data_IF_182484783744
#
_entry.id   IF_182484783744
#
_cell.length_a   1.000
_cell.length_b   1.000
_cell.length_c   1.000
_cell.angle_alpha   90.00
_cell.angle_beta   90.00
_cell.angle_gamma   90.00
#
_symmetry.space_group_name_H-M   'P 1'
#
loop_
_entity.id
_entity.type
_entity.pdbx_description
1 polymer ?
#
# COMPACT_ATOMS: atom_id res chain seq x y z
N UNK A 1 -2.36 7.16 60.41
CA UNK A 1 -3.50 7.39 59.76
C UNK A 1 -4.47 6.72 58.96
N UNK A 2 -4.76 5.27 58.48
CA UNK A 2 -5.35 4.50 57.42
C UNK A 2 -6.87 5.40 56.93
N UNK A 3 -6.82 5.23 55.27
CA UNK A 3 -8.00 6.07 54.55
C UNK A 3 -8.80 4.80 54.71
N UNK A 4 -10.66 5.09 54.81
CA UNK A 4 -11.62 3.99 54.41
C UNK A 4 -11.69 4.22 53.39
N UNK A 5 -11.71 2.87 52.56
CA UNK A 5 -12.32 2.61 51.39
C UNK A 5 -13.65 1.95 51.66
N UNK A 6 -14.82 2.72 51.11
CA UNK A 6 -16.41 2.80 51.24
C UNK A 6 -16.45 1.74 49.84
N UNK A 7 -17.32 0.63 49.71
CA UNK A 7 -17.11 -0.01 48.45
C UNK A 7 -18.88 0.40 48.18
N UNK A 8 -18.93 1.01 47.09
CA UNK A 8 -20.34 1.15 46.90
C UNK A 8 -21.12 -0.06 45.52
N UNK A 9 -22.14 -0.59 46.23
CA UNK A 9 -23.10 -1.87 46.16
C UNK A 9 -23.86 -1.18 44.76
N UNK A 10 -23.75 -1.92 43.91
CA UNK A 10 -24.82 -1.66 42.56
C UNK A 10 -25.80 -2.68 42.54
N UNK A 11 -27.10 -2.48 42.72
CA UNK A 11 -28.15 -3.36 42.78
C UNK A 11 -28.49 -3.23 41.51
N UNK A 12 -28.71 -5.11 41.24
CA UNK A 12 -29.27 -5.16 39.89
C UNK A 12 -30.92 -5.62 39.44
N UNK A 13 -31.09 -3.93 38.21
CA UNK A 13 -32.59 -3.97 38.69
C UNK A 13 -32.91 -5.57 37.20
N UNK A 14 -34.19 -6.09 38.42
CA UNK A 14 -34.36 -7.22 37.21
C UNK A 14 -35.45 -7.12 36.62
N UNK A 15 -35.63 -7.17 35.01
CA UNK A 15 -36.43 -6.53 34.18
C UNK A 15 -37.32 -7.84 34.01
N UNK A 16 -38.29 -8.03 34.32
CA UNK A 16 -39.64 -9.14 33.73
C UNK A 16 -40.03 -8.74 33.00
N UNK A 17 -39.65 -9.73 32.05
CA UNK A 17 -40.46 -9.47 30.36
C UNK A 17 -41.70 -10.29 30.09
N UNK A 18 -42.85 -9.55 29.90
CA UNK A 18 -43.94 -9.84 29.29
C UNK A 18 -44.00 -10.49 27.95
N UNK A 19 -45.21 -11.26 27.84
CA UNK A 19 -45.12 -12.30 26.62
C UNK A 19 -45.95 -11.31 25.96
N UNK A 20 -45.28 -11.40 25.04
CA UNK A 20 -46.21 -11.06 23.52
C UNK A 20 -45.96 -12.08 22.37
N UNK A 21 -47.17 -11.79 21.89
CA UNK A 21 -47.20 -13.06 20.66
C UNK A 21 -46.73 -13.36 19.28
N UNK A 22 -46.36 -14.06 18.90
CA UNK A 22 -44.83 -13.89 17.91
C UNK A 22 -46.24 -13.83 16.55
N UNK A 23 -46.07 -13.52 15.62
CA UNK A 23 -46.94 -13.56 14.18
C UNK A 23 -45.81 -14.30 13.06
N UNK A 24 -46.40 -15.15 12.23
CA UNK A 24 -46.17 -16.37 11.78
C UNK A 24 -45.98 -15.02 10.83
N UNK A 25 -44.48 -16.04 10.04
CA UNK A 25 -44.14 -15.36 8.72
C UNK A 25 -45.00 -15.98 7.34
N UNK A 26 -45.43 -15.20 6.94
CA UNK A 26 -46.22 -15.84 5.61
C UNK A 26 -44.55 -15.94 4.42
N UNK A 27 -44.76 -16.97 3.70
CA UNK A 27 -43.58 -17.06 2.65
C UNK A 27 -43.57 -16.48 1.37
N UNK A 28 -43.03 -15.25 1.32
CA UNK A 28 -42.58 -14.22 0.10
C UNK A 28 -41.76 -15.09 -1.23
N UNK A 29 -42.52 -15.46 -1.84
CA UNK A 29 -42.17 -16.22 -2.93
C UNK A 29 -40.46 -15.36 -3.58
N UNK A 30 -39.36 -15.25 -3.30
CA UNK A 30 -38.43 -14.70 -3.50
C UNK A 30 -37.74 -15.23 -5.13
N UNK A 31 -38.48 -13.94 -5.57
CA UNK A 31 -37.48 -14.43 -7.04
C UNK A 31 -36.26 -13.92 -7.24
N UNK A 32 -35.37 -15.22 -6.85
CA UNK A 32 -33.75 -14.97 -7.18
C UNK A 32 -33.71 -15.39 -8.54
N UNK A 33 -33.18 -14.16 -8.76
CA UNK A 33 -32.68 -13.31 -10.34
C UNK A 33 -31.21 -13.91 -9.56
N UNK A 34 -30.70 -15.03 -10.18
CA UNK A 34 -29.25 -15.11 -10.35
C UNK A 34 -28.49 -14.18 -11.26
N UNK A 35 -27.78 -13.13 -10.76
CA UNK A 35 -26.89 -12.31 -11.24
C UNK A 35 -25.74 -12.98 -11.66
N UNK A 36 -25.40 -13.31 -12.56
CA UNK A 36 -24.21 -14.06 -13.09
C UNK A 36 -23.30 -13.16 -13.11
N UNK A 37 -22.30 -13.48 -11.36
CA UNK A 37 -21.31 -12.70 -11.72
C UNK A 37 -20.27 -12.82 -12.87
N UNK A 38 -19.83 -11.99 -13.31
CA UNK A 38 -18.81 -12.14 -14.63
C UNK A 38 -17.57 -11.90 -13.63
N UNK A 39 -17.20 -13.68 -13.60
CA UNK A 39 -15.22 -13.84 -13.00
C UNK A 39 -14.02 -13.19 -13.74
N UNK A 40 -14.71 -12.25 -14.56
CA UNK A 40 -13.12 -11.29 -14.88
C UNK A 40 -12.42 -11.23 -14.01
N UNK A 41 -11.27 -11.69 -14.19
CA UNK A 41 -9.87 -11.43 -12.66
C UNK A 41 -10.08 -10.14 -12.08
N UNK A 42 -10.22 -9.52 -11.11
CA UNK A 42 -10.74 -8.36 -10.89
C UNK A 42 -8.99 -8.05 -10.70
N UNK A 43 -8.44 -6.42 -11.36
CA UNK A 43 -7.27 -6.64 -11.20
C UNK A 43 -6.98 -6.15 -9.58
N UNK A 44 -5.87 -6.38 -9.33
CA UNK A 44 -5.13 -6.34 -7.83
C UNK A 44 -5.23 -4.76 -7.54
N UNK A 45 -5.64 -4.37 -6.29
CA UNK A 45 -5.14 -2.99 -6.14
C UNK A 45 -3.86 -2.74 -5.74
N UNK A 46 -3.74 -1.79 -5.85
CA UNK A 46 -2.15 -0.87 -6.01
C UNK A 46 -1.15 -1.32 -4.78
N UNK A 47 -2.11 -1.42 -3.48
CA UNK A 47 -1.25 -2.80 -2.24
C UNK A 47 -0.78 -3.53 -2.02
N UNK A 48 -1.80 -4.70 -3.22
CA UNK A 48 -1.27 -5.82 -3.39
C UNK A 48 -0.27 -6.07 -4.61
N UNK A 49 -0.17 -5.05 -5.49
CA UNK A 49 1.02 -5.02 -6.17
C UNK A 49 2.51 -4.34 -5.18
N UNK A 50 2.11 -3.55 -4.44
CA UNK A 50 3.31 -2.81 -3.42
C UNK A 50 3.56 -4.23 -2.61
N UNK A 51 3.03 -4.85 -2.32
CA UNK A 51 3.23 -6.33 -1.44
C UNK A 51 4.34 -7.39 -2.47
N UNK A 52 3.77 -7.60 -3.42
CA UNK A 52 4.27 -8.47 -4.32
C UNK A 52 5.80 -7.69 -4.54
N UNK A 53 6.16 -6.58 -5.03
CA UNK A 53 6.74 -6.06 -5.44
C UNK A 53 8.24 -5.68 -4.16
N UNK A 54 7.67 -5.85 -3.22
CA UNK A 54 8.58 -5.96 -1.78
C UNK A 54 8.82 -7.43 -1.52
N UNK A 55 7.93 -8.07 -1.65
CA UNK A 55 8.19 -9.29 -1.20
C UNK A 55 9.14 -9.93 -2.48
N UNK A 56 9.42 -10.37 -3.66
CA UNK A 56 10.70 -9.55 -4.67
C UNK A 56 11.50 -9.08 -4.32
N UNK A 57 11.47 -8.09 -3.72
CA UNK A 57 12.98 -7.34 -3.44
C UNK A 57 13.79 -8.09 -2.28
N UNK A 58 12.86 -8.74 -1.58
CA UNK A 58 13.29 -9.26 -0.60
C UNK A 58 14.36 -10.20 -0.45
N UNK A 59 13.39 -11.34 -2.00
CA UNK A 59 13.83 -12.45 -2.34
C UNK A 59 14.93 -12.28 -3.56
N UNK A 60 14.89 -11.58 -4.09
CA UNK A 60 15.77 -11.80 -5.02
C UNK A 60 16.61 -10.60 -5.57
N UNK A 61 16.53 -9.64 -4.99
CA UNK A 61 17.88 -8.24 -4.57
C UNK A 61 17.70 -7.59 -3.63
N UNK A 62 18.61 -8.93 -2.43
CA UNK A 62 18.24 -8.59 -0.79
C UNK A 62 19.61 -7.11 -0.65
N UNK A 63 20.85 -6.92 -1.86
CA UNK A 63 21.65 -6.13 -1.67
C UNK A 63 20.97 -4.55 -1.70
N UNK A 64 19.75 -4.64 -2.78
CA UNK A 64 19.00 -3.53 -2.80
C UNK A 64 18.31 -2.95 -1.77
N UNK A 65 18.91 -1.58 -0.74
CA UNK A 65 18.26 -0.68 0.02
C UNK A 65 17.20 0.06 -0.98
N UNK A 66 15.87 -0.04 -0.39
CA UNK A 66 14.50 0.73 -0.50
C UNK A 66 13.77 1.22 1.08
N UNK A 67 12.98 2.39 0.25
CA UNK A 67 12.28 3.08 1.27
C UNK A 67 10.75 3.21 0.50
N UNK A 68 9.71 2.49 1.10
CA UNK A 68 8.38 3.16 0.67
C UNK A 68 7.69 4.23 1.28
N UNK A 69 7.70 5.22 0.68
CA UNK A 69 7.48 6.37 0.97
C UNK A 69 5.93 7.20 1.10
N UNK A 70 5.61 6.66 2.75
CA UNK A 70 3.92 6.52 2.63
C UNK A 70 3.61 8.05 2.38
N UNK A 71 2.58 8.72 1.26
CA UNK A 71 1.57 9.65 0.74
C UNK A 71 0.12 9.61 1.40
N UNK A 72 0.06 8.63 2.37
CA UNK A 72 -1.64 8.39 2.31
C UNK A 72 -2.01 8.07 3.44
N UNK A 73 -2.59 8.82 4.41
CA UNK A 73 -3.02 8.61 5.45
C UNK A 73 -4.52 8.26 5.82
N UNK A 74 -4.95 6.76 5.78
CA UNK A 74 -6.09 6.43 6.22
C UNK A 74 -6.70 6.79 7.33
N UNK A 75 -7.05 7.92 7.59
CA UNK A 75 -7.46 8.06 8.88
C UNK A 75 -9.05 9.26 8.42
N UNK A 76 -9.78 9.05 9.46
CA UNK A 76 -11.22 9.87 9.56
C UNK A 76 -10.72 11.26 9.03
N UNK A 77 -11.91 11.69 8.34
CA UNK A 77 -11.52 13.30 7.46
C UNK A 77 -11.49 14.47 8.51
N UNK A 78 -11.73 14.57 9.56
CA UNK A 78 -10.80 15.32 11.06
C UNK A 78 -9.48 15.51 10.88
N UNK A 79 -9.06 14.16 11.20
CA UNK A 79 -8.44 13.57 11.62
C UNK A 79 -7.05 14.08 10.40
N UNK A 80 -7.55 13.41 9.27
CA UNK A 80 -6.75 13.30 8.03
C UNK A 80 -5.67 14.68 7.77
N UNK A 81 -7.16 15.83 7.74
CA UNK A 81 -7.25 17.56 7.84
C UNK A 81 -5.88 17.57 8.92
N UNK A 82 -6.24 17.26 9.97
CA UNK A 82 -5.06 17.95 10.87
C UNK A 82 -3.71 17.34 11.08
N UNK A 83 -3.39 16.06 10.80
CA UNK A 83 -2.51 15.40 10.36
C UNK A 83 -1.70 16.11 8.95
N UNK A 84 -2.67 16.04 7.51
CA UNK A 84 -1.80 16.37 6.61
C UNK A 84 -1.48 18.09 6.82
N UNK A 85 -1.99 19.10 7.54
CA UNK A 85 -1.10 20.24 7.63
C UNK A 85 -0.43 20.11 8.55
N UNK A 86 -0.19 19.20 9.40
CA UNK A 86 0.87 18.54 10.28
C UNK A 86 2.73 18.41 9.83
N UNK A 87 1.87 17.18 8.83
CA UNK A 87 2.69 16.34 8.30
C UNK A 87 3.31 18.12 6.90
N UNK A 88 2.74 18.62 6.81
CA UNK A 88 3.11 19.84 5.44
C UNK A 88 3.90 20.96 6.11
N UNK A 89 3.68 21.04 6.66
CA UNK A 89 4.87 21.86 8.38
C UNK A 89 6.05 21.49 8.33
N UNK A 90 5.87 19.65 8.53
CA UNK A 90 7.21 19.56 8.71
C UNK A 90 8.23 19.12 7.37
N UNK A 91 7.22 19.37 6.53
CA UNK A 91 7.96 19.60 4.73
C UNK A 91 7.38 18.72 3.98
N UNK A 92 6.35 17.60 4.13
CA UNK A 92 6.04 16.58 3.51
C UNK A 92 5.36 17.26 2.57
N UNK A 93 5.47 16.65 1.04
CA UNK A 93 5.31 17.09 -0.39
C UNK A 93 4.05 16.14 -1.04
N UNK A 94 3.21 16.46 -1.20
CA UNK A 94 2.19 15.70 -2.34
C UNK A 94 2.54 15.42 -3.21
N UNK A 95 2.63 14.05 -4.14
CA UNK A 95 2.64 13.77 -5.27
C UNK A 95 4.31 13.16 -5.17
N UNK A 96 5.16 13.29 -4.34
CA UNK A 96 6.51 12.58 -3.96
C UNK A 96 6.16 11.16 -4.21
N UNK A 97 6.91 10.68 -5.33
CA UNK A 97 7.10 8.89 -5.74
C UNK A 97 7.07 7.72 -4.52
N UNK A 98 6.48 6.80 -5.12
CA UNK A 98 6.08 5.95 -3.92
C UNK A 98 7.56 4.90 -2.88
N UNK A 99 8.41 4.99 -4.02
CA UNK A 99 9.43 3.89 -3.54
C UNK A 99 10.38 4.99 -4.23
N UNK A 100 11.79 4.80 -3.53
CA UNK A 100 13.47 5.27 -3.20
C UNK A 100 13.80 4.03 -3.02
N UNK A 101 14.86 3.79 -4.42
CA UNK A 101 15.79 2.74 -4.39
C UNK A 101 17.02 2.80 -4.70
N UNK A 102 18.16 2.38 -3.53
CA UNK A 102 19.41 2.38 -3.74
C UNK A 102 19.97 0.62 -4.41
N UNK A 103 20.19 1.09 -5.83
CA UNK A 103 20.95 -0.28 -6.48
C UNK A 103 22.39 -0.20 -6.24
N UNK A 104 22.93 -1.11 -5.80
CA UNK A 104 24.64 -1.30 -5.60
C UNK A 104 25.10 -1.62 -6.97
N UNK A 105 25.97 -0.76 -7.24
CA UNK A 105 27.11 -0.78 -8.34
C UNK A 105 28.66 -1.65 -7.67
N UNK A 106 28.63 -2.72 -7.84
CA UNK A 106 29.71 -3.80 -7.59
C UNK A 106 31.26 -3.11 -8.32
N UNK A 107 32.08 -2.89 -7.15
CA UNK A 107 33.46 -2.68 -7.99
C UNK A 107 34.26 -4.13 -8.53
N UNK A 108 35.53 -3.95 -8.64
CA UNK A 108 36.50 -5.12 -9.23
C UNK A 108 36.32 -6.06 -8.82
N UNK A 109 36.72 -6.10 -7.01
CA UNK A 109 36.59 -7.23 -6.50
C UNK A 109 35.81 -7.50 -6.40
N UNK A 110 33.99 -7.27 -6.25
CA UNK A 110 33.17 -7.36 -6.12
C UNK A 110 32.33 -6.94 -4.61
N UNK A 111 32.72 -6.05 -4.40
CA UNK A 111 32.58 -5.66 -3.12
C UNK A 111 31.31 -3.82 -3.66
N UNK A 112 30.31 -3.50 -2.62
CA UNK A 112 29.20 -2.33 -3.10
C UNK A 112 30.60 -0.83 -3.17
N UNK A 113 30.71 -1.01 -4.08
CA UNK A 113 31.23 0.56 -4.54
C UNK A 113 30.81 1.26 -4.68
N UNK A 114 29.40 1.71 -4.89
CA UNK A 114 28.77 2.74 -4.55
C UNK A 114 27.27 2.65 -5.34
N UNK A 115 26.18 3.32 -5.20
CA UNK A 115 24.88 3.03 -5.28
C UNK A 115 23.90 3.83 -6.97
N UNK A 116 23.30 3.13 -7.48
CA UNK A 116 22.19 4.08 -8.13
C UNK A 116 21.28 4.31 -7.37
N UNK A 117 20.86 5.64 -7.26
CA UNK A 117 19.61 5.44 -6.97
C UNK A 117 18.50 5.76 -7.90
N UNK A 118 17.30 5.19 -7.50
CA UNK A 118 16.21 5.25 -8.73
C UNK A 118 14.75 5.45 -7.95
N UNK A 119 13.54 6.28 -9.01
CA UNK A 119 12.24 6.23 -8.31
C UNK A 119 11.65 5.71 -9.27
N UNK A 120 10.50 5.05 -8.12
CA UNK A 120 9.36 4.65 -8.82
C UNK A 120 7.98 4.99 -8.26
N UNK A 121 6.89 5.10 -9.07
CA UNK A 121 5.57 5.52 -8.85
C UNK A 121 4.57 3.76 -9.15
N UNK A 122 3.95 3.71 -7.92
CA UNK A 122 3.44 2.13 -8.00
C UNK A 122 2.13 2.92 -8.81
N UNK A 123 1.61 2.09 -9.78
CA UNK A 123 0.41 2.20 -9.78
C UNK A 123 -0.22 0.60 -9.98
N UNK A 124 -2.08 0.20 -9.93
CA UNK A 124 -2.34 -0.91 -10.50
C UNK A 124 -2.43 -1.43 -11.75
N UNK A 125 -2.06 -2.48 -12.10
CA UNK A 125 -2.08 -2.66 -13.32
C UNK A 125 -2.73 -2.15 -14.37
N UNK A 126 -2.41 -2.41 -15.88
CA UNK A 126 -3.50 -1.72 -16.84
C UNK A 126 -4.70 -1.99 -16.60
N UNK A 127 -5.89 -1.15 -16.81
CA UNK A 127 -7.48 -1.83 -16.84
C UNK A 127 -7.60 -1.52 -15.43
N UNK A 128 -6.94 -1.01 -14.35
CA UNK A 128 -7.43 -0.90 -12.82
C UNK A 128 -7.96 0.66 -12.66
N UNK A 129 -7.64 1.60 -14.02
CA UNK A 129 -8.16 3.44 -13.59
C UNK A 129 -7.17 3.58 -12.80
N UNK A 130 -6.38 3.44 -12.42
CA UNK A 130 -5.24 4.36 -11.63
C UNK A 130 -4.67 5.88 -12.36
N UNK A 131 -4.44 6.69 -12.43
CA UNK A 131 -4.24 8.02 -12.94
C UNK A 131 -3.01 8.45 -11.89
N UNK A 132 -2.26 9.22 -13.33
CA UNK A 132 -0.97 9.87 -12.73
C UNK A 132 -1.06 11.72 -11.91
N UNK A 133 -1.41 12.13 -10.90
CA UNK A 133 -1.30 13.31 -11.05
C UNK A 133 -0.69 14.55 -11.30
N UNK A 134 -0.82 16.01 -11.29
CA UNK A 134 -0.28 16.81 -11.41
C UNK A 134 1.10 16.79 -10.71
N UNK A 135 1.14 16.42 -9.55
CA UNK A 135 2.24 16.59 -8.30
C UNK A 135 3.38 15.44 -8.64
N UNK A 136 2.77 14.17 -9.10
CA UNK A 136 3.40 13.33 -9.74
C UNK A 136 3.97 13.81 -10.60
N UNK A 137 3.98 14.21 -11.85
CA UNK A 137 4.62 14.39 -13.01
C UNK A 137 5.65 15.77 -12.73
N UNK A 138 4.98 16.72 -11.62
CA UNK A 138 6.08 17.83 -11.45
C UNK A 138 7.13 16.69 -10.91
N UNK A 139 6.85 16.31 -9.72
CA UNK A 139 8.11 15.22 -8.89
C UNK A 139 8.83 14.45 -10.35
N UNK A 140 8.45 13.67 -11.04
CA UNK A 140 8.81 13.09 -12.12
C UNK A 140 10.04 14.24 -13.05
N UNK A 141 9.41 15.06 -13.57
CA UNK A 141 10.77 16.30 -14.16
C UNK A 141 11.59 16.93 -13.07
N UNK A 142 11.83 17.36 -12.04
CA UNK A 142 12.08 17.15 -11.25
C UNK A 142 13.75 16.19 -10.66
N UNK A 143 13.38 15.05 -10.85
CA UNK A 143 14.08 13.60 -10.64
C UNK A 143 14.57 13.37 -11.86
N UNK A 144 14.20 13.37 -13.38
CA UNK A 144 14.90 13.49 -14.43
C UNK A 144 16.38 14.97 -14.70
N UNK A 145 15.75 16.03 -14.11
CA UNK A 145 16.85 16.82 -14.09
C UNK A 145 17.61 16.75 -13.02
N UNK A 146 17.45 15.92 -12.11
CA UNK A 146 18.58 15.65 -11.36
C UNK A 146 19.63 14.28 -12.06
N UNK A 147 18.99 13.75 -13.11
CA UNK A 147 19.57 12.41 -13.51
C UNK A 147 19.23 11.33 -12.84
N UNK A 148 18.26 11.24 -11.55
CA UNK A 148 17.76 9.92 -11.11
C UNK A 148 17.12 9.53 -12.78
N UNK A 149 17.31 7.89 -12.15
CA UNK A 149 16.43 7.49 -13.33
C UNK A 149 14.75 6.94 -12.71
N UNK A 150 13.74 7.06 -13.77
CA UNK A 150 12.50 6.93 -13.10
C UNK A 150 11.43 6.47 -13.51
N UNK A 151 10.82 6.09 -13.21
CA UNK A 151 9.11 4.79 -14.13
C UNK A 151 8.04 5.01 -13.27
N UNK A 152 6.58 5.06 -13.56
CA UNK A 152 6.00 5.05 -13.46
C UNK A 152 5.40 3.44 -13.81
N UNK A 153 5.08 2.87 -12.74
CA UNK A 153 5.04 1.15 -12.94
C UNK A 153 3.60 1.01 -12.59
N UNK A 154 2.96 0.03 -13.85
CA UNK A 154 1.72 -0.54 -13.83
C UNK A 154 1.82 -1.80 -13.41
N UNK A 155 1.67 -2.15 -11.76
CA UNK A 155 1.85 -3.69 -11.06
C UNK A 155 3.06 -3.55 -10.98
N UNK A 156 3.83 -5.00 -10.25
CA UNK A 156 4.87 -5.49 -9.88
C UNK A 156 5.45 -5.65 -11.01
N UNK A 157 5.16 -5.98 -11.65
CA UNK A 157 5.91 -6.89 -12.95
C UNK A 157 6.73 -6.16 -13.68
N UNK A 158 5.92 -4.23 -13.97
CA UNK A 158 6.73 -3.08 -14.70
C UNK A 158 7.73 -2.63 -13.62
N UNK A 159 8.07 -2.92 -12.38
CA UNK A 159 8.62 -2.41 -11.37
C UNK A 159 9.89 -3.50 -11.21
N UNK A 160 9.86 -4.27 -10.92
CA UNK A 160 10.54 -5.43 -10.98
C UNK A 160 11.72 -5.42 -12.42
N UNK A 161 10.87 -5.06 -13.87
CA UNK A 161 11.69 -5.25 -14.80
C UNK A 161 12.16 -3.90 -15.02
N UNK A 162 12.50 -2.99 -14.66
CA UNK A 162 13.04 -1.39 -13.97
C UNK A 162 13.71 -1.86 -13.22
N UNK A 163 13.62 -1.98 -12.08
CA UNK A 163 15.40 -2.52 -11.24
C UNK A 163 15.99 -3.68 -12.07
N UNK A 164 15.74 -4.32 -12.30
CA UNK A 164 16.45 -5.60 -13.81
C UNK A 164 17.52 -4.94 -14.65
N UNK A 165 17.29 -3.51 -15.01
CA UNK A 165 17.99 -2.41 -16.12
C UNK A 165 18.94 -2.48 -15.31
N UNK A 166 18.89 -1.99 -14.16
CA UNK A 166 20.06 -1.50 -12.98
C UNK A 166 21.13 -2.42 -12.37
N UNK A 167 20.38 -4.03 -12.52
CA UNK A 167 21.11 -4.80 -11.43
C UNK A 167 22.51 -5.83 -11.95
N UNK A 168 23.11 -5.24 -12.47
CA UNK A 168 24.30 -5.56 -13.14
C UNK A 168 24.94 -7.09 -12.50
N UNK A 169 24.12 -7.60 -11.36
CA UNK A 169 24.60 -8.81 -10.68
C UNK A 169 23.41 -9.33 -10.14
N UNK A 170 22.56 -9.35 -9.93
CA UNK A 170 21.57 -10.14 -9.54
C UNK A 170 21.42 -11.61 -10.55
N UNK A 171 21.67 -12.38 -9.85
CA UNK A 171 21.88 -13.62 -10.53
C UNK A 171 19.82 -14.08 -10.34
N UNK A 172 19.30 -13.81 -10.87
CA UNK A 172 17.68 -13.88 -11.17
C UNK A 172 18.07 -15.91 -11.62
N UNK A 173 17.30 -16.45 -10.95
CA UNK A 173 17.31 -17.82 -11.08
C UNK A 173 15.84 -17.80 -11.71
N UNK A 174 16.29 -17.79 -13.11
CA UNK A 174 14.84 -17.08 -14.67
C UNK A 174 14.35 -18.82 -14.26
N UNK A 175 14.51 -19.82 -13.72
CA UNK A 175 14.12 -20.99 -13.70
C UNK A 175 12.45 -20.75 -12.70
N UNK A 176 11.92 -19.75 -12.08
CA UNK A 176 10.81 -19.62 -11.94
C UNK A 176 10.12 -19.62 -12.75
N UNK A 177 9.11 -19.31 -14.15
CA UNK A 177 7.69 -19.20 -14.37
C UNK A 177 6.70 -19.30 -13.41
N UNK A 178 6.06 -18.29 -13.52
CA UNK A 178 5.18 -17.95 -12.27
C UNK A 178 3.84 -18.42 -13.43
#
# INVERSE_FOLDING_TARGET
MPRKITQKTRRVAVVRRKNGKTPTPTPKTAKNAQKTRNTGKSVPIEDVECFNFVDWLNKYAPDVEYAHIANESRSSKKDAAIRGRKLQRMGQKRGVWDYELFIPIYDVDGEIGTYQEIRIEMKRQRGGGSTTSQEQKNWGKIYDAAGIPTKICFGADEAIAFVKQFAQRIQFDDDEVF
#
